data_IF_054226382472
#
_entry.id   IF_054226382472
#
_cell.length_a   1.000
_cell.length_b   1.000
_cell.length_c   1.000
_cell.angle_alpha   90.00
_cell.angle_beta   90.00
_cell.angle_gamma   90.00
#
_symmetry.space_group_name_H-M   'P 1'
#
loop_
_entity.id
_entity.type
_entity.pdbx_description
1 polymer ?
#
# COMPACT_ATOMS: atom_id res chain seq x y z
N UNK A 1 5.74 -22.40 -9.90
CA UNK A 1 4.46 -23.39 -9.14
C UNK A 1 4.59 -23.08 -7.92
N UNK A 2 3.42 -22.51 -7.49
CA UNK A 2 3.04 -21.95 -6.23
C UNK A 2 3.12 -21.04 -5.68
N UNK A 3 2.05 -20.16 -6.58
CA UNK A 3 1.50 -18.69 -6.22
C UNK A 3 0.29 -18.91 -6.05
N UNK A 4 -0.16 -19.88 -5.35
CA UNK A 4 -1.91 -20.18 -4.63
C UNK A 4 -1.91 -20.41 -3.14
N UNK A 5 -1.51 -19.53 -2.80
CA UNK A 5 -1.58 -19.37 -1.42
C UNK A 5 -3.13 -19.87 -1.31
N UNK A 6 -3.47 -21.50 -0.18
CA UNK A 6 -4.31 -22.17 -0.14
C UNK A 6 -5.16 -21.01 0.96
N UNK A 7 -6.32 -20.69 0.28
CA UNK A 7 -7.48 -19.91 0.75
C UNK A 7 -8.32 -20.30 2.02
N UNK A 8 -8.22 -21.16 2.29
CA UNK A 8 -9.38 -21.90 3.01
C UNK A 8 -9.16 -21.66 4.62
N UNK A 9 -7.81 -22.30 4.59
CA UNK A 9 -7.19 -21.48 5.93
C UNK A 9 -6.25 -20.67 6.07
N UNK A 10 -7.12 -19.56 6.76
CA UNK A 10 -6.26 -17.96 7.08
C UNK A 10 -5.24 -17.99 8.43
N UNK A 11 -5.57 -19.26 8.98
CA UNK A 11 -4.68 -19.32 10.62
C UNK A 11 -3.21 -19.73 10.60
N UNK A 12 -3.12 -20.08 8.97
CA UNK A 12 -1.30 -20.39 9.28
C UNK A 12 -0.89 -19.62 8.15
N UNK A 13 -1.49 -18.43 7.71
CA UNK A 13 -0.68 -17.00 7.25
C UNK A 13 0.15 -16.36 8.06
N UNK A 14 2.06 -17.10 8.08
CA UNK A 14 2.87 -16.93 8.75
C UNK A 14 3.79 -16.28 8.27
N UNK A 15 4.84 -15.75 8.85
CA UNK A 15 6.43 -15.01 8.26
C UNK A 15 7.12 -16.16 7.38
N UNK A 16 6.68 -17.40 7.33
CA UNK A 16 8.12 -17.81 6.17
C UNK A 16 7.72 -18.02 4.44
N UNK A 17 6.24 -17.22 4.83
CA UNK A 17 5.42 -17.25 3.41
C UNK A 17 5.25 -15.41 3.40
N UNK A 18 5.91 -14.73 4.32
CA UNK A 18 5.90 -13.46 3.82
C UNK A 18 5.64 -12.58 2.96
N UNK A 19 6.72 -12.88 2.16
CA UNK A 19 6.79 -11.97 0.95
C UNK A 19 5.85 -12.79 -0.16
N UNK A 20 5.65 -13.85 -0.46
CA UNK A 20 4.31 -14.37 -1.25
C UNK A 20 2.85 -13.65 -0.65
N UNK A 21 2.96 -13.75 0.60
CA UNK A 21 1.29 -13.18 0.96
C UNK A 21 1.37 -11.58 0.95
N UNK A 22 2.51 -10.76 0.81
CA UNK A 22 2.91 -9.51 0.60
C UNK A 22 2.66 -9.51 -0.99
N UNK A 23 2.96 -10.26 -1.84
CA UNK A 23 2.54 -9.92 -3.45
C UNK A 23 1.55 -10.19 -3.55
N UNK A 24 0.78 -11.19 -3.06
CA UNK A 24 -0.73 -11.72 -2.97
C UNK A 24 -1.80 -10.01 -2.49
N UNK A 25 -1.52 -9.55 -1.44
CA UNK A 25 -1.87 -8.61 -0.85
C UNK A 25 -1.92 -7.66 -2.01
N UNK A 26 -0.71 -7.19 -2.43
CA UNK A 26 -0.15 -6.35 -2.87
C UNK A 26 -1.03 -6.17 -4.42
N UNK A 27 -1.11 -7.86 -5.22
CA UNK A 27 -1.74 -7.59 -6.50
C UNK A 27 -3.41 -7.68 -6.14
N UNK A 28 -3.80 -7.94 -4.77
CA UNK A 28 -5.38 -7.56 -4.60
C UNK A 28 -5.29 -6.24 -4.52
N UNK A 29 -5.09 -5.41 -3.78
CA UNK A 29 -5.05 -4.22 -3.23
C UNK A 29 -5.02 -3.24 -4.95
N UNK A 30 -4.90 -4.30 -5.83
CA UNK A 30 -5.00 -3.29 -7.12
C UNK A 30 -6.30 -3.44 -7.65
N UNK A 31 -6.73 -4.66 -7.08
CA UNK A 31 -8.20 -4.70 -7.68
C UNK A 31 -9.64 -3.99 -6.98
N UNK A 32 -9.26 -3.30 -6.20
CA UNK A 32 -10.04 -2.22 -5.16
C UNK A 32 -10.64 -0.81 -5.52
N UNK A 33 -9.79 -0.75 -6.17
CA UNK A 33 -10.42 0.44 -7.35
C UNK A 33 -9.33 1.28 -7.45
N UNK A 34 -9.48 2.51 -8.66
CA UNK A 34 -8.81 3.51 -8.64
C UNK A 34 -8.25 4.31 -7.22
N UNK A 35 -6.54 4.33 -7.43
CA UNK A 35 -6.25 5.82 -6.60
C UNK A 35 -6.87 6.94 -6.54
N UNK A 36 -6.51 7.85 -5.30
CA UNK A 36 -6.99 9.03 -5.35
C UNK A 36 -6.62 9.94 -6.31
N UNK A 37 -5.48 9.99 -6.89
CA UNK A 37 -4.40 10.54 -8.30
C UNK A 37 -5.32 9.87 -9.76
N UNK A 38 -5.44 8.75 -9.78
CA UNK A 38 -6.34 8.32 -10.40
C UNK A 38 -7.71 8.38 -11.07
N UNK A 39 -8.50 8.96 -10.01
CA UNK A 39 -9.94 9.48 -9.46
C UNK A 39 -9.85 10.75 -10.15
N UNK A 40 -9.02 11.42 -9.85
CA UNK A 40 -8.79 13.17 -10.47
C UNK A 40 -8.55 12.72 -11.95
N UNK A 41 -8.19 12.13 -12.37
CA UNK A 41 -7.89 12.06 -14.07
C UNK A 41 -8.45 10.61 -14.55
N UNK A 42 -9.68 10.66 -15.03
CA UNK A 42 -10.28 9.40 -15.68
C UNK A 42 -10.02 9.00 -16.91
N UNK A 43 -9.96 9.75 -17.87
CA UNK A 43 -8.87 9.93 -18.76
C UNK A 43 -7.90 9.48 -19.44
N UNK A 44 -7.02 9.62 -17.94
CA UNK A 44 -5.53 8.86 -18.29
C UNK A 44 -5.80 7.07 -18.37
N UNK A 45 -4.67 6.67 -19.11
CA UNK A 45 -4.76 5.29 -19.34
C UNK A 45 -4.40 4.38 -18.47
N UNK A 46 -3.94 4.86 -17.05
CA UNK A 46 -3.71 4.27 -16.34
C UNK A 46 -5.20 3.83 -15.67
N UNK A 47 -5.87 5.16 -14.98
CA UNK A 47 -7.08 5.15 -14.73
C UNK A 47 -8.09 4.72 -15.11
N UNK A 48 -8.07 4.37 -16.68
CA UNK A 48 -8.90 3.24 -17.47
C UNK A 48 -8.40 2.27 -17.24
N UNK A 49 -7.47 1.18 -17.11
CA UNK A 49 -6.78 0.17 -16.29
C UNK A 49 -7.23 -0.63 -15.67
N UNK A 50 -7.15 0.72 -14.09
CA UNK A 50 -7.49 0.11 -12.93
C UNK A 50 -9.52 0.53 -13.02
N UNK A 51 -10.11 1.37 -13.74
CA UNK A 51 -11.49 1.17 -13.78
C UNK A 51 -11.69 -0.24 -14.30
N UNK A 52 -10.90 -1.04 -15.08
CA UNK A 52 -11.63 -2.31 -15.90
C UNK A 52 -11.20 -3.25 -14.84
N UNK A 53 -10.24 -3.62 -13.84
CA UNK A 53 -9.67 -4.32 -13.11
C UNK A 53 -10.86 -4.23 -11.23
N UNK A 54 -11.27 -2.80 -11.47
CA UNK A 54 -12.51 -2.93 -10.16
C UNK A 54 -13.05 -3.97 -10.34
N UNK A 55 -13.62 -4.42 -9.05
CA UNK A 55 -14.76 -5.78 -8.50
C UNK A 55 -14.21 -6.90 -9.60
N UNK A 56 -13.48 -6.81 -10.20
CA UNK A 56 -13.10 -8.40 -10.52
C UNK A 56 -12.50 -9.23 -9.85
N UNK A 57 -12.04 -8.75 -8.12
CA UNK A 57 -11.59 -9.92 -7.52
C UNK A 57 -11.79 -9.25 -5.99
N UNK A 58 -13.53 -8.98 -6.41
CA UNK A 58 -14.48 -8.55 -4.91
C UNK A 58 -14.25 -9.76 -4.21
N UNK A 59 -14.87 -11.24 -4.53
CA UNK A 59 -15.02 -12.19 -3.63
C UNK A 59 -13.83 -12.63 -3.24
N UNK A 60 -12.54 -12.77 -3.79
CA UNK A 60 -11.22 -13.10 -3.17
C UNK A 60 -11.19 -11.84 -1.43
N UNK A 61 -11.52 -10.81 -1.96
CA UNK A 61 -11.70 -9.58 -1.09
C UNK A 61 -12.91 -10.07 0.16
N UNK A 62 -13.70 -10.56 -0.27
CA UNK A 62 -15.05 -10.95 0.73
C UNK A 62 -14.52 -12.23 1.63
N UNK A 63 -13.72 -13.06 0.70
CA UNK A 63 -13.40 -14.12 1.34
C UNK A 63 -12.35 -14.49 2.55
N UNK A 64 -11.74 -13.18 2.41
CA UNK A 64 -10.33 -12.72 3.47
C UNK A 64 -11.37 -12.12 4.84
N UNK A 65 -11.34 -12.92 5.73
CA UNK A 65 -11.55 -12.93 7.15
C UNK A 65 -10.07 -12.68 7.97
N UNK A 66 -9.85 -11.12 8.27
CA UNK A 66 -9.43 -10.90 9.03
C UNK A 66 -9.09 -11.34 10.76
N UNK A 67 -10.66 -11.49 11.27
CA UNK A 67 -10.54 -12.15 12.66
C UNK A 67 -9.78 -13.52 12.91
N UNK A 68 -9.38 -14.31 11.50
CA UNK A 68 -9.19 -15.56 11.53
C UNK A 68 -7.20 -15.39 11.05
N UNK A 69 -6.63 -14.29 10.26
CA UNK A 69 -5.82 -14.37 10.21
C UNK A 69 -4.76 -13.75 11.77
N UNK A 70 -3.46 -14.73 11.69
CA UNK A 70 -2.50 -13.62 12.60
C UNK A 70 -2.16 -12.24 12.67
N UNK A 71 -1.83 -11.50 13.86
CA UNK A 71 -1.96 -10.57 13.79
C UNK A 71 -0.93 -9.62 12.85
N UNK A 72 0.39 -10.38 12.71
CA UNK A 72 1.18 -10.03 11.44
C UNK A 72 0.95 -9.82 10.04
N UNK A 73 -0.14 -10.51 9.65
CA UNK A 73 -0.78 -10.97 8.28
C UNK A 73 -1.54 -9.44 8.42
N UNK A 74 -2.38 -9.32 9.48
CA UNK A 74 -3.47 -8.22 9.62
C UNK A 74 -2.98 -7.30 9.38
N UNK A 75 -1.45 -6.72 10.02
CA UNK A 75 -0.69 -5.50 10.12
C UNK A 75 0.25 -5.34 8.57
N UNK A 76 0.42 -6.27 7.85
CA UNK A 76 1.29 -6.68 6.24
C UNK A 76 -0.27 -6.47 5.37
N UNK A 77 -1.49 -6.72 5.91
CA UNK A 77 -2.58 -6.43 4.56
C UNK A 77 -2.75 -5.03 4.93
N UNK A 78 -3.19 -4.20 5.75
CA UNK A 78 -3.34 -3.02 6.43
C UNK A 78 -2.02 -1.96 5.68
N UNK A 79 -0.88 -2.25 5.91
CA UNK A 79 0.49 -1.51 5.30
C UNK A 79 0.45 -1.39 3.89
N UNK A 80 -0.40 -2.76 3.03
CA UNK A 80 -0.40 -2.77 1.66
C UNK A 80 -1.39 -1.69 1.62
N UNK A 81 -2.25 -1.59 1.91
CA UNK A 81 -3.77 -0.80 1.24
C UNK A 81 -3.38 0.52 1.36
N UNK A 82 -3.08 0.96 2.67
CA UNK A 82 -1.72 1.90 2.77
C UNK A 82 -0.89 2.31 1.86
N UNK A 83 -0.40 1.72 1.60
CA UNK A 83 1.13 2.36 0.45
C UNK A 83 0.21 2.49 -0.87
N UNK A 84 -0.53 1.67 -1.30
CA UNK A 84 -1.44 1.84 -2.29
C UNK A 84 -2.47 3.04 -2.86
N UNK A 85 -2.23 3.35 -1.14
CA UNK A 85 -3.90 4.88 -1.04
C UNK A 85 -4.87 4.04 -1.53
N UNK A 86 -5.00 2.68 -1.16
CA UNK A 86 -6.58 2.60 -1.20
C UNK A 86 -7.43 2.12 0.38
N UNK A 87 -6.53 2.40 1.60
CA UNK A 87 -7.32 1.77 2.73
C UNK A 87 -8.62 2.15 2.83
N UNK A 88 -8.66 3.77 2.89
CA UNK A 88 -10.37 4.12 3.06
C UNK A 88 -11.28 4.02 1.81
N UNK A 89 -11.01 3.34 1.04
CA UNK A 89 -11.38 2.89 -0.32
C UNK A 89 -12.45 1.48 0.52
N UNK A 90 -10.90 0.54 0.43
CA UNK A 90 -11.26 -0.60 1.11
C UNK A 90 -11.76 -1.06 2.14
N UNK A 91 -12.41 -0.15 3.06
CA UNK A 91 -12.99 -0.34 4.09
C UNK A 91 -14.54 0.37 3.46
N UNK A 92 -14.53 1.22 3.24
CA UNK A 92 -15.98 1.77 2.03
C UNK A 92 -16.68 0.23 1.30
N UNK A 93 -16.14 -0.11 0.76
CA UNK A 93 -16.26 -0.98 -0.22
C UNK A 93 -16.88 -2.49 0.68
N UNK A 94 -15.90 -2.70 1.42
CA UNK A 94 -15.13 -4.31 1.82
C UNK A 94 -15.43 -3.99 3.44
N UNK A 95 -16.81 -4.22 4.24
CA UNK A 95 -17.04 -4.27 5.30
C UNK A 95 -16.47 -5.11 6.40
N UNK A 96 -16.04 -6.46 5.32
CA UNK A 96 -15.12 -7.49 6.24
C UNK A 96 -14.05 -6.86 7.13
N UNK A 97 -13.11 -5.96 6.34
CA UNK A 97 -12.09 -5.37 6.76
C UNK A 97 -12.04 -4.60 7.73
N UNK A 98 -13.54 -3.88 8.67
CA UNK A 98 -13.17 -3.52 9.63
C UNK A 98 -12.79 -3.92 10.66
N UNK A 99 -13.22 -5.25 10.81
CA UNK A 99 -11.70 -5.63 11.62
C UNK A 99 -10.52 -5.23 11.60
N UNK A 100 -9.44 -4.69 10.81
CA UNK A 100 -8.02 -4.13 10.74
C UNK A 100 -8.76 -3.05 11.09
N UNK A 101 -9.41 -2.14 11.62
CA UNK A 101 -9.67 -1.28 12.27
C UNK A 101 -9.48 -0.89 14.08
N UNK A 102 -10.29 -2.27 14.53
CA UNK A 102 -10.14 -2.71 15.96
C UNK A 102 -8.87 -3.88 15.70
N UNK A 103 -7.87 -4.10 15.17
CA UNK A 103 -6.89 -5.36 15.54
C UNK A 103 -5.87 -4.56 16.15
N UNK A 104 -5.86 -3.18 15.45
CA UNK A 104 -4.69 -2.43 16.08
C UNK A 104 -4.34 -1.50 17.17
N UNK A 105 -6.11 -1.33 17.62
CA UNK A 105 -6.80 -0.93 19.07
C UNK A 105 -6.18 -1.74 19.82
N UNK A 106 -6.33 -2.88 20.12
CA UNK A 106 -6.40 -3.86 20.82
C UNK A 106 -4.93 -4.25 20.95
N UNK A 107 -3.80 -4.04 20.34
CA UNK A 107 -2.53 -4.75 20.54
C UNK A 107 -1.37 -3.18 20.64
N UNK A 108 -1.55 -3.27 22.23
CA UNK A 108 -0.49 -2.60 22.26
C UNK A 108 0.52 -3.26 23.17
N UNK A 109 1.24 -3.80 22.70
CA UNK A 109 2.78 -4.69 23.72
C UNK A 109 3.60 -3.66 24.02
N UNK A 110 3.49 -3.43 24.87
CA UNK A 110 4.80 -2.70 25.68
C UNK A 110 5.86 -3.02 25.27
N UNK A 111 6.56 -2.00 24.40
CA UNK A 111 7.83 -1.92 23.78
C UNK A 111 8.42 -2.97 22.94
N UNK A 112 7.88 -3.00 21.44
CA UNK A 112 9.08 -3.48 20.51
C UNK A 112 8.52 -3.07 18.81
N UNK A 113 9.35 -1.65 18.71
CA UNK A 113 9.03 -1.04 17.36
C UNK A 113 9.88 -2.07 16.37
N UNK A 114 9.33 -2.39 15.23
CA UNK A 114 9.85 -2.97 14.24
C UNK A 114 10.60 -1.81 13.84
N UNK A 115 11.73 -1.90 13.83
CA UNK A 115 12.75 -1.59 12.55
C UNK A 115 12.45 -1.13 11.57
N UNK A 116 11.60 -0.81 11.21
CA UNK A 116 11.82 -0.12 9.43
C UNK A 116 13.01 0.31 9.55
N UNK A 117 14.33 -0.01 8.65
CA UNK A 117 15.64 0.98 8.95
C UNK A 117 15.03 1.81 7.45
N UNK A 118 14.48 2.80 7.62
CA UNK A 118 14.37 3.82 6.58
C UNK A 118 15.17 4.88 7.58
N UNK A 119 16.13 5.52 7.39
CA UNK A 119 17.08 6.56 7.63
C UNK A 119 16.36 7.32 7.23
N UNK A 120 16.01 8.90 7.99
CA UNK A 120 15.75 10.12 7.79
C UNK A 120 16.67 10.77 6.36
N UNK A 121 16.28 10.69 5.34
CA UNK A 121 16.97 10.95 4.05
C UNK A 121 17.08 12.80 4.79
N UNK A 122 17.85 13.45 5.37
CA UNK A 122 18.54 14.60 5.57
C UNK A 122 18.42 15.29 4.36
N UNK A 123 17.39 16.44 4.47
CA UNK A 123 17.03 17.37 3.97
C UNK A 123 18.82 18.04 3.37
N UNK A 124 19.06 17.53 2.11
CA UNK A 124 20.27 19.24 2.06
C UNK A 124 19.92 20.40 1.74
N UNK A 125 20.47 21.45 2.71
CA UNK A 125 20.36 22.56 2.05
C UNK A 125 20.51 22.60 0.75
N UNK A 126 19.77 23.64 0.08
CA UNK A 126 20.17 24.04 -1.46
C UNK A 126 21.29 25.09 -1.40
N UNK A 127 22.67 24.90 -1.56
CA UNK A 127 23.29 25.57 -1.72
C UNK A 127 23.61 25.97 -3.14
N UNK A 128 23.31 27.63 -3.20
CA UNK A 128 22.76 28.34 -4.31
C UNK A 128 24.49 28.36 -4.82
N UNK A 129 24.49 28.05 -6.27
CA UNK A 129 25.19 28.04 -6.99
C UNK A 129 25.45 29.22 -7.20
N UNK A 130 26.24 30.30 -7.72
CA UNK A 130 26.89 31.24 -7.69
C UNK A 130 27.03 30.89 -9.22
N UNK A 131 26.94 30.47 -10.57
CA UNK A 131 27.05 31.20 -12.02
C UNK A 131 27.17 32.27 -11.87
N UNK A 132 28.24 33.03 -11.94
CA UNK A 132 28.63 34.14 -12.48
C UNK A 132 28.23 34.14 -13.96
N UNK A 133 27.46 35.18 -14.53
CA UNK A 133 27.30 35.40 -16.38
C UNK A 133 28.11 36.84 -15.86
N UNK A 134 29.34 36.66 -17.33
CA UNK A 134 30.31 37.76 -17.55
C UNK A 134 28.90 38.96 -18.41
N UNK A 135 28.95 40.27 -18.33
CA UNK A 135 28.11 41.35 -19.13
C UNK A 135 28.89 40.86 -20.63
N UNK A 136 28.22 41.01 -21.60
CA UNK A 136 28.81 41.55 -22.21
C UNK A 136 28.65 42.90 -22.62
N UNK A 137 30.11 43.45 -23.12
CA UNK A 137 30.52 44.67 -23.15
C UNK A 137 30.90 44.87 -24.98
N UNK A 138 29.35 46.14 -25.00
CA UNK A 138 29.97 46.66 -26.75
C UNK A 138 31.31 46.88 -26.90
N UNK A 139 31.17 46.17 -28.09
CA UNK A 139 32.35 46.80 -29.05
C UNK A 139 32.41 48.46 -29.62
N UNK A 140 33.56 49.43 -29.44
CA UNK A 140 33.42 50.91 -30.33
C UNK A 140 33.72 50.46 -31.33
#
# INVERSE_FOLDING_TARGET
>A
MADRIYYEDQSSWAPPDYYALWRYFDRLAEYVGPTPAQAQQPEHRSARISAKKTGVRDEEFTAIDPARMPTESQWLLRAVLISQQRYELALEKLPNLGALVQAVASTVPNGTSPVLGVRPVRARPRRGSGRSRPPCRAVP
#
